data_IF_390767064451
#
_entry.id   IF_390767064451
#
_cell.length_a   1.000
_cell.length_b   1.000
_cell.length_c   1.000
_cell.angle_alpha   90.00
_cell.angle_beta   90.00
_cell.angle_gamma   90.00
#
_symmetry.space_group_name_H-M   'P 1'
#
loop_
_entity.id
_entity.type
_entity.pdbx_description
1 polymer ?
#
# COMPACT_ATOMS: atom_id res chain seq x y z
N UNK A 1 -31.78 -5.89 -5.32
CA UNK A 1 -30.14 -5.51 -5.95
C UNK A 1 -29.45 -6.54 -4.91
N UNK A 2 -28.55 -7.25 -5.26
CA UNK A 2 -27.45 -8.26 -5.06
C UNK A 2 -26.04 -7.21 -4.38
N UNK A 3 -26.06 -7.60 -3.43
CA UNK A 3 -25.01 -6.79 -2.74
C UNK A 3 -23.63 -8.10 -2.34
N UNK A 4 -22.37 -7.93 -2.62
CA UNK A 4 -21.61 -8.45 -3.32
C UNK A 4 -20.21 -8.23 -2.17
N UNK A 5 -19.43 -9.47 -1.51
CA UNK A 5 -18.48 -9.21 -0.63
C UNK A 5 -17.52 -10.24 -1.42
N UNK A 6 -16.29 -9.82 -1.38
CA UNK A 6 -14.97 -10.24 -1.94
C UNK A 6 -13.69 -9.78 -0.84
N UNK A 7 -13.54 -11.30 -0.30
CA UNK A 7 -12.23 -11.54 0.45
C UNK A 7 -10.93 -12.05 -0.72
N UNK A 8 -9.54 -11.40 -0.72
CA UNK A 8 -8.50 -12.33 -0.63
C UNK A 8 -7.69 -12.63 0.23
N UNK A 9 -7.69 -13.39 0.66
CA UNK A 9 -6.56 -13.83 2.10
C UNK A 9 -5.44 -14.15 1.83
N UNK A 10 -4.72 -13.88 2.01
CA UNK A 10 -2.66 -14.39 2.18
C UNK A 10 -1.77 -14.39 2.74
N UNK A 11 -0.61 -14.61 2.68
CA UNK A 11 0.26 -14.13 3.72
C UNK A 11 0.86 -12.74 3.75
N UNK A 12 1.64 -12.09 4.29
CA UNK A 12 1.61 -10.83 4.36
C UNK A 12 2.00 -9.95 3.56
N UNK A 13 1.23 -8.90 3.00
CA UNK A 13 1.32 -8.46 1.76
C UNK A 13 2.03 -6.81 2.71
N UNK A 14 3.11 -6.55 2.07
CA UNK A 14 3.59 -5.19 2.13
C UNK A 14 2.99 -4.19 2.47
N UNK A 15 2.84 -3.48 3.80
CA UNK A 15 2.59 -2.24 3.91
C UNK A 15 2.19 -1.13 3.24
N UNK A 16 3.13 -0.82 3.12
CA UNK A 16 3.62 -0.14 1.63
C UNK A 16 2.89 -0.24 0.05
N UNK A 17 2.30 -1.41 0.17
CA UNK A 17 1.47 -1.54 -0.95
C UNK A 17 -0.24 -2.45 -1.07
N UNK A 18 -0.12 -1.93 0.09
CA UNK A 18 -1.50 -2.54 0.30
C UNK A 18 -3.11 -1.50 0.13
N UNK A 19 -2.79 -0.17 0.55
CA UNK A 19 -3.64 0.99 0.38
C UNK A 19 -3.86 0.99 -1.50
N UNK A 20 -3.11 0.94 -2.43
CA UNK A 20 -2.37 0.95 -3.68
C UNK A 20 -3.46 -0.06 -4.48
N UNK A 21 -2.92 -1.69 -3.60
CA UNK A 21 -3.70 -2.81 -3.88
C UNK A 21 -5.19 -3.06 -3.97
N UNK A 22 -5.79 -2.33 -1.91
CA UNK A 22 -7.28 -2.04 -2.62
C UNK A 22 -7.91 -1.09 -3.01
N UNK A 23 -7.18 0.10 -3.62
CA UNK A 23 -7.65 0.48 -4.40
C UNK A 23 -7.87 -0.03 -6.37
N UNK A 24 -6.89 -0.72 -6.19
CA UNK A 24 -6.84 -1.36 -8.17
C UNK A 24 -7.75 -2.90 -8.31
N UNK A 25 -7.80 -3.15 -6.43
CA UNK A 25 -8.53 -4.22 -6.41
C UNK A 25 -10.10 -3.40 -6.54
N UNK A 26 -11.07 -2.24 -6.22
CA UNK A 26 -11.86 -1.82 -6.12
C UNK A 26 -11.91 -1.41 -8.03
N UNK A 27 -11.10 -1.08 -8.24
CA UNK A 27 -11.62 0.29 -10.06
C UNK A 27 -10.89 -1.69 -10.83
N UNK A 28 -10.56 -2.63 -10.72
CA UNK A 28 -10.47 -3.65 -11.80
C UNK A 28 -11.76 -4.22 -11.73
N UNK A 29 -12.18 -4.65 -10.49
CA UNK A 29 -13.49 -5.46 -10.55
C UNK A 29 -14.77 -4.40 -10.63
N UNK A 30 -14.81 -2.92 -10.40
CA UNK A 30 -16.13 -2.23 -10.53
C UNK A 30 -16.35 -1.73 -12.43
N UNK A 31 -14.91 -1.91 -12.89
CA UNK A 31 -14.58 -1.56 -14.21
C UNK A 31 -14.96 -2.33 -15.52
N UNK A 32 -14.69 -3.81 -14.32
CA UNK A 32 -15.41 -4.87 -15.47
C UNK A 32 -16.60 -5.39 -15.52
N UNK A 33 -17.09 -4.99 -14.27
CA UNK A 33 -18.65 -4.93 -13.99
C UNK A 33 -19.06 -4.31 -14.86
N UNK A 34 -18.85 -2.74 -14.95
CA UNK A 34 -19.87 -1.60 -15.74
C UNK A 34 -19.37 -1.99 -17.04
N UNK A 35 -18.39 -2.48 -17.69
CA UNK A 35 -17.68 -2.97 -19.06
C UNK A 35 -19.16 -3.91 -19.55
N UNK A 36 -19.54 -5.01 -18.92
CA UNK A 36 -20.14 -5.68 -18.65
C UNK A 36 -21.60 -5.56 -18.64
N UNK A 37 -21.76 -4.08 -18.70
CA UNK A 37 -23.38 -4.29 -18.20
C UNK A 37 -24.27 -4.26 -16.96
N UNK A 38 -23.14 -4.71 -16.02
CA UNK A 38 -23.72 -3.95 -14.58
C UNK A 38 -23.45 -2.60 -13.83
N UNK A 39 -24.38 -2.51 -13.15
CA UNK A 39 -24.61 -1.13 -12.78
C UNK A 39 -24.55 -1.20 -10.88
N UNK A 40 -23.92 -0.36 -10.07
CA UNK A 40 -24.07 -0.50 -8.76
C UNK A 40 -23.81 0.80 -7.84
N UNK A 41 -24.65 0.47 -6.65
CA UNK A 41 -24.84 1.92 -5.76
C UNK A 41 -23.35 1.99 -5.33
N UNK A 42 -22.79 1.54 -4.68
CA UNK A 42 -21.65 1.83 -3.94
C UNK A 42 -20.80 0.78 -3.87
N UNK A 43 -19.31 1.41 -3.75
CA UNK A 43 -18.33 0.11 -3.87
C UNK A 43 -17.34 0.75 -2.71
N UNK A 44 -16.50 -0.10 -1.84
CA UNK A 44 -15.83 0.01 -0.79
C UNK A 44 -14.81 -1.14 -0.86
N UNK A 45 -13.43 -0.75 -1.13
CA UNK A 45 -12.09 -1.47 -0.46
C UNK A 45 -11.55 -1.57 1.07
N UNK A 46 -11.31 -2.45 1.43
CA UNK A 46 -10.10 -2.39 2.42
C UNK A 46 -9.33 -3.23 2.42
N UNK A 47 -8.43 -3.11 3.25
CA UNK A 47 -6.67 -4.14 3.12
C UNK A 47 -6.28 -4.48 4.49
N UNK A 48 -5.99 -5.48 4.80
CA UNK A 48 -5.38 -5.80 6.26
C UNK A 48 -3.53 -5.62 5.72
N UNK A 49 -2.58 -6.38 6.87
CA UNK A 49 -1.59 -7.38 6.45
C UNK A 49 -1.64 -8.62 5.32
N UNK A 50 -3.11 -9.36 5.67
CA UNK A 50 -3.49 -10.23 5.01
C UNK A 50 -4.78 -10.26 3.90
N UNK A 51 -5.08 -9.38 3.88
CA UNK A 51 -6.54 -9.20 3.43
C UNK A 51 -6.62 -8.14 2.47
N UNK A 52 -7.07 -8.36 1.01
CA UNK A 52 -8.11 -7.59 0.30
C UNK A 52 -9.21 -7.99 0.47
N UNK A 53 -9.94 -6.72 0.88
CA UNK A 53 -11.81 -6.99 0.63
C UNK A 53 -12.08 -5.91 -0.34
N UNK A 54 -13.26 -6.53 -0.78
CA UNK A 54 -13.75 -5.32 -1.89
C UNK A 54 -15.47 -5.79 -1.32
N UNK A 55 -16.52 -4.53 -0.67
CA UNK A 55 -18.00 -4.36 -0.23
C UNK A 55 -18.52 -4.08 -1.52
N UNK A 56 -19.43 -4.12 -2.15
CA UNK A 56 -20.24 -3.98 -3.30
C UNK A 56 -21.58 -4.13 -3.20
N UNK A 57 -22.18 -2.52 -2.98
CA UNK A 57 -23.64 -2.46 -2.51
C UNK A 57 -24.51 -2.22 -4.19
N UNK A 58 -25.72 -3.03 -3.75
CA UNK A 58 -26.55 -2.70 -4.97
C UNK A 58 -26.46 -3.00 -6.20
N UNK A 59 -25.81 -4.01 -6.74
CA UNK A 59 -25.56 -4.50 -8.13
C UNK A 59 -26.40 -4.66 -8.37
N UNK A 60 -26.84 -4.55 -9.67
CA UNK A 60 -28.02 -5.27 -10.89
C UNK A 60 -27.57 -6.79 -11.08
N UNK A 61 -28.98 -7.26 -11.01
CA UNK A 61 -28.84 -9.32 -10.79
C UNK A 61 -28.18 -9.46 -12.25
N UNK A 62 -28.50 -8.77 -13.54
CA UNK A 62 -28.30 -9.47 -14.72
C UNK A 62 -27.34 -8.17 -15.11
N UNK A 63 -27.00 -8.47 -16.45
CA UNK A 63 -26.69 -7.67 -17.57
C UNK A 63 -27.92 -7.28 -18.34
N UNK A 64 -28.58 -5.63 -18.70
CA UNK A 64 -29.20 -5.86 -19.91
C UNK A 64 -28.79 -6.65 -21.23
N UNK A 65 -30.15 -7.39 -21.73
CA UNK A 65 -30.28 -8.10 -22.93
C UNK A 65 -29.55 -6.50 -24.03
N UNK A 66 -29.12 -6.42 -24.82
CA UNK A 66 -28.24 -6.02 -26.30
C UNK A 66 -28.93 -6.20 -27.44
N UNK A 67 -29.66 -5.25 -28.12
CA UNK A 67 -29.89 -5.31 -29.54
C UNK A 67 -29.24 -4.92 -30.20
N UNK A 68 -28.72 -5.65 -31.19
CA UNK A 68 -27.78 -4.87 -32.23
C UNK A 68 -28.64 -5.06 -33.58
N UNK A 69 -28.72 -4.25 -34.54
CA UNK A 69 -29.26 -4.07 -36.12
C UNK A 69 -27.96 -4.61 -37.01
N UNK A 70 -27.51 -5.29 -37.11
CA UNK A 70 -26.39 -5.17 -38.29
C UNK A 70 -26.88 -5.35 -39.52
N UNK A 71 -26.50 -3.89 -40.54
CA UNK A 71 -26.67 -3.92 -41.71
C UNK A 71 -25.84 -4.95 -42.14
N UNK A 72 -26.47 -5.67 -43.45
CA UNK A 72 -25.92 -6.68 -44.37
C UNK A 72 -26.12 -6.57 -45.69
N UNK A 73 -25.82 -7.11 -46.98
CA UNK A 73 -25.72 -6.44 -48.12
C UNK A 73 -26.89 -6.42 -48.41
N UNK A 74 -26.55 -5.67 -49.69
CA UNK A 74 -28.12 -5.02 -50.50
C UNK A 74 -28.73 -5.86 -50.67
N UNK A 75 -30.04 -6.23 -51.00
CA UNK A 75 -30.76 -6.99 -51.43
C UNK A 75 -30.73 -7.18 -53.11
N UNK A 76 -30.34 -8.74 -53.54
CA UNK A 76 -29.88 -8.75 -54.78
C UNK A 76 -28.56 -9.10 -55.09
N UNK A 77 -27.72 -8.72 -53.55
CA UNK A 77 -26.17 -8.90 -53.78
C UNK A 77 -25.71 -10.64 -53.84
N UNK A 78 -24.45 -10.81 -55.06
CA UNK A 78 -23.83 -11.97 -54.54
C UNK A 78 -23.68 -12.92 -53.90
N UNK A 79 -24.60 -13.98 -53.87
CA UNK A 79 -24.98 -15.08 -53.09
C UNK A 79 -23.71 -15.70 -51.78
N UNK A 80 -22.18 -15.04 -52.69
CA UNK A 80 -21.29 -15.19 -51.60
C UNK A 80 -21.06 -14.14 -50.39
N UNK A 81 -21.74 -12.83 -50.75
CA UNK A 81 -21.53 -12.39 -49.92
C UNK A 81 -23.11 -12.40 -49.03
N UNK A 82 -24.07 -12.77 -49.31
CA UNK A 82 -25.17 -13.27 -48.42
C UNK A 82 -24.69 -14.28 -47.50
N UNK A 83 -23.61 -15.36 -48.51
CA UNK A 83 -23.48 -16.27 -47.13
C UNK A 83 -22.59 -16.26 -46.20
N UNK A 84 -21.50 -15.32 -46.89
CA UNK A 84 -20.64 -14.72 -45.55
C UNK A 84 -21.39 -14.00 -44.34
N UNK A 85 -22.44 -12.85 -44.31
CA UNK A 85 -23.14 -12.09 -43.73
C UNK A 85 -24.25 -13.22 -43.04
N UNK A 86 -24.69 -14.24 -43.25
CA UNK A 86 -25.93 -15.49 -42.46
C UNK A 86 -24.60 -15.98 -41.54
N UNK A 87 -23.31 -16.56 -42.24
CA UNK A 87 -22.50 -17.32 -41.52
C UNK A 87 -22.11 -16.45 -40.23
N UNK A 88 -21.41 -14.90 -40.53
CA UNK A 88 -21.06 -14.02 -40.14
C UNK A 88 -22.27 -13.86 -38.58
N UNK A 89 -23.78 -13.83 -38.89
CA UNK A 89 -24.55 -13.90 -37.56
C UNK A 89 -25.00 -14.67 -36.94
N UNK A 90 -25.10 -16.24 -37.63
CA UNK A 90 -25.38 -17.20 -36.93
C UNK A 90 -26.82 -17.38 -37.32
N UNK A 91 -27.96 -16.32 -38.27
CA UNK A 91 -29.21 -16.28 -38.55
C UNK A 91 -28.93 -17.13 -40.34
N UNK A 92 -30.45 -17.76 -40.37
CA UNK A 92 -31.04 -17.72 -41.71
C UNK A 92 -31.35 -16.95 -42.31
N UNK A 93 -31.77 -16.97 -43.87
CA UNK A 93 -32.10 -16.20 -44.97
C UNK A 93 -33.75 -15.69 -44.61
N UNK A 94 -34.69 -16.52 -43.87
CA UNK A 94 -36.19 -16.27 -43.46
C UNK A 94 -36.11 -15.27 -42.37
N UNK A 95 -34.57 -14.72 -41.28
CA UNK A 95 -34.69 -14.18 -40.40
C UNK A 95 -33.66 -13.01 -40.49
N UNK A 96 -33.96 -12.57 -41.71
CA UNK A 96 -33.40 -11.31 -42.04
C UNK A 96 -34.12 -10.38 -42.61
N UNK A 97 -34.41 -9.14 -41.92
CA UNK A 97 -35.34 -7.95 -42.54
C UNK A 97 -34.82 -7.26 -43.89
N UNK A 98 -35.94 -7.16 -44.62
CA UNK A 98 -35.10 -5.79 -45.15
C UNK A 98 -35.58 -4.47 -45.01
N UNK A 99 -34.57 -3.79 -45.13
CA UNK A 99 -34.76 -1.99 -44.87
C UNK A 99 -34.71 -1.41 -45.46
N UNK A 100 -34.84 -0.49 -46.51
CA UNK A 100 -34.81 0.05 -47.06
C UNK A 100 -34.72 1.91 -46.93
N UNK A 101 -33.22 2.25 -47.78
CA UNK A 101 -33.01 3.51 -47.28
C UNK A 101 -32.75 3.74 -48.54
N UNK A 102 -32.19 5.38 -48.95
CA UNK A 102 -32.22 5.99 -50.08
C UNK A 102 -30.69 6.01 -50.81
N UNK A 103 -30.47 4.45 -50.32
CA UNK A 103 -29.28 3.55 -51.03
C UNK A 103 -29.97 2.34 -51.75
N UNK A 104 -30.68 1.94 -51.09
CA UNK A 104 -31.42 1.04 -51.72
C UNK A 104 -31.99 -0.29 -50.85
N UNK A 105 -32.57 -1.07 -50.86
CA UNK A 105 -33.14 -2.38 -50.06
C UNK A 105 -31.62 -2.90 -49.32
N UNK A 106 -31.49 -2.95 -48.25
CA UNK A 106 -30.19 -4.01 -47.41
C UNK A 106 -31.32 -5.31 -46.56
N UNK A 107 -30.44 -6.79 -46.59
CA UNK A 107 -30.95 -7.30 -45.51
C UNK A 107 -29.93 -6.94 -44.30
N UNK A 108 -30.69 -6.59 -43.03
CA UNK A 108 -30.83 -6.43 -41.65
C UNK A 108 -30.92 -7.76 -40.94
N UNK A 109 -29.84 -7.72 -40.01
CA UNK A 109 -30.24 -9.21 -38.93
C UNK A 109 -30.18 -8.35 -37.43
N UNK A 110 -31.42 -8.39 -36.94
CA UNK A 110 -32.08 -8.24 -35.71
C UNK A 110 -30.99 -9.19 -34.52
N UNK A 111 -29.75 -9.16 -34.21
CA UNK A 111 -29.23 -9.96 -32.99
C UNK A 111 -29.70 -9.40 -31.37
N UNK A 112 -29.89 -10.26 -30.53
CA UNK A 112 -30.21 -10.22 -29.78
C UNK A 112 -29.70 -11.14 -28.49
N UNK A 113 -28.89 -10.67 -27.62
CA UNK A 113 -27.72 -10.84 -26.78
C UNK A 113 -29.09 -11.25 -25.67
N UNK A 114 -29.39 -12.28 -24.94
CA UNK A 114 -29.62 -11.93 -23.63
C UNK A 114 -28.92 -11.77 -22.80
N UNK A 115 -29.52 -10.99 -21.16
CA UNK A 115 -28.50 -10.78 -20.72
C UNK A 115 -27.55 -11.87 -19.43
N UNK A 116 -26.24 -11.57 -19.26
CA UNK A 116 -25.64 -12.80 -18.34
C UNK A 116 -26.05 -12.08 -17.27
N UNK A 117 -26.29 -13.07 -16.15
CA UNK A 117 -26.49 -12.95 -14.70
C UNK A 117 -25.11 -12.65 -13.91
N UNK A 118 -25.22 -11.93 -12.78
CA UNK A 118 -24.68 -10.86 -12.16
C UNK A 118 -23.17 -11.86 -11.77
N UNK A 119 -23.94 -13.24 -10.97
CA UNK A 119 -22.61 -14.00 -10.57
C UNK A 119 -21.79 -14.49 -11.57
N UNK A 120 -21.95 -14.84 -12.91
CA UNK A 120 -21.31 -15.53 -14.05
C UNK A 120 -20.29 -14.80 -14.31
N UNK A 121 -21.27 -13.12 -14.28
CA UNK A 121 -19.60 -12.07 -14.84
C UNK A 121 -18.89 -11.72 -13.83
N UNK A 122 -19.24 -11.94 -12.14
CA UNK A 122 -18.40 -11.27 -11.76
C UNK A 122 -17.62 -12.81 -10.97
N UNK A 123 -17.55 -13.64 -11.66
CA UNK A 123 -16.69 -14.70 -11.54
C UNK A 123 -15.59 -14.38 -12.70
N UNK A 124 -15.69 -14.23 -13.89
CA UNK A 124 -15.26 -13.67 -14.98
C UNK A 124 -14.24 -12.32 -14.36
N UNK A 125 -14.64 -11.30 -14.02
CA UNK A 125 -14.00 -9.95 -13.47
C UNK A 125 -13.32 -10.48 -12.52
N UNK A 126 -13.44 -11.13 -11.74
CA UNK A 126 -12.50 -11.88 -10.27
C UNK A 126 -11.23 -12.80 -10.96
N UNK A 127 -11.65 -13.65 -11.43
CA UNK A 127 -10.71 -14.58 -12.24
C UNK A 127 -9.96 -13.41 -13.54
N UNK A 128 -10.15 -12.61 -14.02
CA UNK A 128 -9.42 -11.91 -14.71
C UNK A 128 -8.19 -10.63 -13.91
N UNK A 129 -9.00 -10.25 -12.68
CA UNK A 129 -8.75 -9.17 -11.36
C UNK A 129 -7.77 -9.57 -10.89
N UNK A 130 -7.73 -11.53 -10.80
CA UNK A 130 -6.32 -11.80 -9.88
C UNK A 130 -5.58 -12.27 -10.67
N UNK A 131 -5.94 -13.07 -12.20
CA UNK A 131 -4.50 -13.24 -12.92
C UNK A 131 -3.84 -12.14 -13.46
N UNK A 132 -4.64 -11.06 -13.20
CA UNK A 132 -3.63 -10.09 -13.91
C UNK A 132 -3.52 -8.81 -12.90
N UNK A 133 -3.18 -9.22 -11.85
CA UNK A 133 -3.58 -8.32 -10.56
C UNK A 133 -1.69 -7.15 -10.03
N UNK A 134 -2.42 -5.49 -10.96
CA UNK A 134 -0.70 -4.91 -10.96
C UNK A 134 0.17 -4.95 -9.63
N UNK A 135 0.97 -5.88 -9.63
CA UNK A 135 1.39 -6.27 -8.32
C UNK A 135 2.50 -5.68 -8.57
N UNK A 136 3.59 -4.20 -7.97
CA UNK A 136 4.73 -3.97 -8.41
C UNK A 136 5.66 -5.05 -8.19
N UNK A 137 5.74 -6.04 -7.46
CA UNK A 137 6.18 -7.42 -7.46
C UNK A 137 5.93 -8.62 -7.17
N UNK A 138 5.11 -9.12 -7.73
CA UNK A 138 4.81 -10.93 -8.22
C UNK A 138 5.29 -11.81 -8.07
N UNK A 139 5.41 -12.87 -7.12
CA UNK A 139 6.02 -14.03 -7.68
C UNK A 139 4.98 -15.23 -8.02
N UNK A 140 5.57 -16.43 -8.40
CA UNK A 140 4.94 -17.79 -8.10
C UNK A 140 5.55 -18.36 -7.04
N UNK A 141 4.65 -18.81 -6.40
CA UNK A 141 4.79 -19.80 -4.94
C UNK A 141 4.18 -20.99 -5.41
N UNK A 142 5.51 -22.08 -4.50
CA UNK A 142 5.70 -23.72 -4.71
C UNK A 142 5.71 -24.30 -6.18
N UNK A 143 4.70 -25.03 -6.44
CA UNK A 143 4.39 -25.25 -7.95
C UNK A 143 3.10 -25.10 -8.85
N UNK A 144 2.90 -23.48 -8.26
CA UNK A 144 1.31 -23.51 -8.98
C UNK A 144 1.97 -22.07 -10.03
N UNK A 145 1.47 -21.49 -10.67
CA UNK A 145 1.10 -21.00 -11.96
C UNK A 145 0.69 -19.44 -11.49
N UNK A 146 -0.49 -19.15 -10.93
CA UNK A 146 -0.96 -17.96 -9.95
C UNK A 146 0.53 -17.20 -9.45
N UNK A 147 0.59 -15.97 -10.33
CA UNK A 147 1.36 -14.36 -9.65
C UNK A 147 0.70 -14.04 -8.87
N UNK A 148 1.27 -13.74 -7.48
CA UNK A 148 0.87 -12.62 -6.68
C UNK A 148 1.79 -12.24 -5.76
N UNK A 149 1.70 -11.23 -4.65
CA UNK A 149 2.67 -10.86 -3.99
C UNK A 149 3.43 -11.51 -2.75
N UNK A 150 2.22 -12.90 -2.46
CA UNK A 150 2.95 -13.62 -1.30
C UNK A 150 1.56 -14.69 -1.38
N UNK A 151 1.57 -15.90 -1.01
CA UNK A 151 0.82 -16.93 -1.43
C UNK A 151 -0.52 -16.54 -0.93
N UNK A 152 -1.29 -16.57 -1.86
CA UNK A 152 -2.94 -16.68 -1.31
C UNK A 152 -3.59 -18.06 -0.95
N UNK A 153 -4.16 -17.91 0.26
CA UNK A 153 -5.07 -18.76 0.75
C UNK A 153 -6.26 -19.04 0.81
N UNK A 154 -7.06 -18.48 0.19
CA UNK A 154 -8.44 -18.76 -0.03
C UNK A 154 -9.25 -17.55 -0.19
N UNK A 155 -10.10 -17.69 -1.15
CA UNK A 155 -11.38 -16.56 -1.77
C UNK A 155 -12.51 -16.68 -0.63
N UNK A 156 -13.03 -15.68 -0.64
CA UNK A 156 -14.34 -15.38 0.24
C UNK A 156 -15.08 -14.70 -1.18
N UNK A 157 -16.00 -14.85 -1.83
CA UNK A 157 -16.92 -14.59 -3.05
C UNK A 157 -18.77 -14.85 -2.63
N UNK A 158 -18.99 -13.79 -2.40
CA UNK A 158 -21.08 -14.01 -1.94
C UNK A 158 -21.32 -12.93 -3.03
N UNK A 159 -22.82 -13.26 -3.07
CA UNK A 159 -24.09 -12.52 -3.66
C UNK A 159 -24.91 -12.38 -2.51
N UNK A 160 -25.02 -11.53 -1.69
CA UNK A 160 -26.32 -11.30 -0.89
C UNK A 160 -27.46 -10.69 -1.38
N UNK A 161 -28.12 -11.47 -1.40
CA UNK A 161 -29.87 -10.85 -1.73
C UNK A 161 -30.86 -11.17 -0.79
N UNK A 162 -32.11 -10.66 -0.93
CA UNK A 162 -33.05 -10.92 0.07
C UNK A 162 -33.49 -12.17 0.24
N UNK A 163 -33.29 -13.31 -0.36
CA UNK A 163 -33.39 -14.78 -0.26
C UNK A 163 -32.20 -15.35 0.08
N UNK A 164 -30.92 -14.43 0.36
CA UNK A 164 -29.89 -15.52 1.21
C UNK A 164 -28.82 -14.95 0.45
N UNK A 165 -27.48 -15.55 0.66
CA UNK A 165 -25.90 -15.35 0.65
C UNK A 165 -25.72 -16.62 -0.24
N UNK A 166 -25.28 -16.75 -1.14
CA UNK A 166 -25.10 -17.27 -2.46
C UNK A 166 -23.14 -17.18 -3.08
N UNK A 167 -22.69 -18.51 -2.98
CA UNK A 167 -21.40 -18.13 -3.27
C UNK A 167 -21.10 -18.42 -4.82
N UNK A 168 -20.33 -16.83 -5.43
CA UNK A 168 -19.59 -16.79 -6.74
C UNK A 168 -19.22 -17.96 -7.10
N UNK A 169 -19.61 -18.78 -8.35
CA UNK A 169 -19.37 -20.10 -8.48
C UNK A 169 -17.44 -19.51 -9.66
N UNK A 170 -16.91 -19.35 -8.75
CA UNK A 170 -14.94 -19.45 -9.30
C UNK A 170 -14.02 -20.16 -8.44
N UNK A 171 -13.05 -20.69 -9.56
CA UNK A 171 -12.11 -21.34 -8.85
C UNK A 171 -10.58 -20.63 -9.40
N UNK A 172 -9.47 -20.37 -9.14
CA UNK A 172 -8.58 -19.96 -9.57
C UNK A 172 -7.26 -21.24 -8.95
N UNK A 173 -6.67 -21.83 -10.03
CA UNK A 173 -6.21 -22.65 -9.81
C UNK A 173 -6.04 -23.63 -8.69
N UNK A 174 -7.37 -24.25 -8.30
CA UNK A 174 -7.68 -25.05 -6.79
C UNK A 174 -8.30 -24.15 -6.07
N UNK A 175 -8.24 -22.55 -6.17
CA UNK A 175 -8.72 -21.85 -5.17
C UNK A 175 -10.17 -21.63 -5.35
N UNK A 176 -10.79 -22.50 -4.66
CA UNK A 176 -12.23 -22.69 -4.78
C UNK A 176 -13.20 -21.74 -3.97
N UNK A 177 -13.36 -19.99 -4.38
CA UNK A 177 -14.76 -19.31 -3.84
C UNK A 177 -15.43 -19.83 -2.87
N UNK A 178 -14.98 -19.71 -1.33
CA UNK A 178 -16.46 -20.52 -0.44
C UNK A 178 -16.72 -18.62 0.61
N UNK A 179 -17.43 -19.20 1.28
CA UNK A 179 -18.13 -18.27 2.86
C UNK A 179 -17.36 -17.98 3.46
N UNK A 180 -16.27 -18.76 4.18
CA UNK A 180 -15.57 -19.06 5.14
C UNK A 180 -14.34 -17.78 5.23
N UNK A 181 -14.28 -16.92 6.37
CA UNK A 181 -12.51 -16.73 6.36
C UNK A 181 -12.31 -16.90 7.72
N UNK A 182 -10.91 -16.16 8.27
CA UNK A 182 -10.31 -16.71 9.35
C UNK A 182 -10.01 -15.30 10.46
N UNK A 183 -10.15 -15.28 11.53
CA UNK A 183 -10.06 -14.18 12.32
C UNK A 183 -8.25 -13.69 12.37
N UNK A 184 -7.80 -13.36 13.44
CA UNK A 184 -6.24 -13.07 13.73
C UNK A 184 -5.62 -14.16 13.48
N UNK A 185 -4.41 -14.06 13.09
CA UNK A 185 -3.54 -15.54 12.95
C UNK A 185 -2.97 -16.12 14.11
N UNK A 186 -3.00 -15.33 15.10
CA UNK A 186 -2.56 -16.11 16.60
C UNK A 186 -3.76 -16.23 17.46
N UNK A 187 -4.54 -14.84 17.44
CA UNK A 187 -5.81 -14.96 18.79
C UNK A 187 -7.06 -15.68 18.73
N UNK A 188 -7.39 -15.46 17.20
CA UNK A 188 -8.62 -16.34 16.58
C UNK A 188 -8.28 -17.03 15.30
N UNK A 189 -7.38 -17.97 15.51
CA UNK A 189 -6.80 -18.74 13.58
C UNK A 189 -8.23 -19.20 13.30
N UNK A 190 -9.07 -19.44 13.70
CA UNK A 190 -10.18 -20.96 13.59
C UNK A 190 -11.29 -20.35 12.19
N UNK A 191 -11.32 -20.97 11.67
CA UNK A 191 -12.39 -20.29 10.39
C UNK A 191 -13.73 -20.69 10.89
N UNK A 192 -14.14 -19.40 9.98
CA UNK A 192 -15.76 -19.30 10.57
C UNK A 192 -16.44 -18.50 9.14
N UNK A 193 -17.44 -19.36 9.21
CA UNK A 193 -18.61 -18.66 7.84
C UNK A 193 -18.92 -17.25 7.80
N UNK A 194 -19.37 -16.89 6.97
CA UNK A 194 -19.84 -15.09 6.97
C UNK A 194 -21.34 -15.57 6.15
N UNK A 195 -21.97 -14.37 6.29
CA UNK A 195 -23.22 -13.94 5.20
C UNK A 195 -23.71 -13.29 4.53
N UNK A 196 -23.11 -12.04 5.32
CA UNK A 196 -23.21 -10.72 4.82
C UNK A 196 -21.69 -10.19 5.12
N UNK A 197 -21.81 -8.89 4.15
CA UNK A 197 -20.18 -7.96 4.69
C UNK A 197 -20.36 -7.26 6.03
N UNK A 198 -21.72 -7.17 6.89
CA UNK A 198 -22.04 -6.53 8.15
C UNK A 198 -21.66 -7.85 8.95
N UNK A 199 -22.08 -9.18 9.11
CA UNK A 199 -21.75 -10.48 9.50
C UNK A 199 -20.12 -10.57 9.41
N UNK A 200 -19.74 -10.29 8.68
CA UNK A 200 -18.11 -10.12 8.43
C UNK A 200 -17.40 -9.43 9.11
N UNK A 201 -17.64 -8.23 9.19
CA UNK A 201 -16.86 -7.40 9.99
C UNK A 201 -17.25 -7.29 11.27
N UNK A 202 -18.39 -7.80 11.32
CA UNK A 202 -18.63 -7.53 13.31
C UNK A 202 -17.89 -9.13 13.51
N UNK A 203 -18.05 -10.09 12.60
CA UNK A 203 -17.01 -11.01 13.17
C UNK A 203 -16.17 -11.37 13.03
N UNK A 204 -15.28 -10.42 12.47
CA UNK A 204 -13.91 -9.82 12.32
C UNK A 204 -13.31 -9.07 13.07
N UNK A 205 -14.35 -8.23 13.80
CA UNK A 205 -13.95 -7.38 15.17
C UNK A 205 -13.76 -8.16 16.48
N UNK A 206 -14.69 -9.58 16.14
CA UNK A 206 -14.89 -10.09 17.60
C UNK A 206 -13.50 -11.09 17.73
N UNK A 207 -13.24 -11.27 16.14
CA UNK A 207 -11.99 -12.60 15.79
C UNK A 207 -10.69 -11.87 15.66
N UNK A 208 -10.62 -10.63 16.26
CA UNK A 208 -9.46 -9.47 17.03
C UNK A 208 -8.96 -9.15 15.26
N UNK A 209 -9.71 -8.63 14.34
CA UNK A 209 -9.20 -8.22 13.17
C UNK A 209 -10.23 -6.78 13.00
N UNK A 210 -9.62 -5.80 13.10
CA UNK A 210 -9.90 -4.31 12.72
C UNK A 210 -9.73 -4.00 11.46
N UNK A 211 -10.81 -4.14 10.48
CA UNK A 211 -11.15 -4.73 9.08
C UNK A 211 -10.07 -2.93 8.05
N UNK A 212 -10.93 -1.60 9.08
CA UNK A 212 -10.81 -0.39 8.25
C UNK A 212 -9.24 -0.13 8.96
N UNK A 213 -8.16 0.55 7.50
CA UNK A 213 -6.72 1.23 8.17
C UNK A 213 -6.80 2.26 8.60
N UNK A 214 -8.29 2.99 8.67
CA UNK A 214 -8.07 4.27 9.07
C UNK A 214 -8.76 4.07 10.26
N UNK A 215 -9.87 3.28 10.88
CA UNK A 215 -9.98 2.75 12.08
C UNK A 215 -8.90 2.23 12.70
N UNK A 216 -8.06 1.06 12.44
CA UNK A 216 -6.88 0.84 12.92
C UNK A 216 -5.60 2.10 13.36
N UNK A 217 -5.51 2.94 12.30
CA UNK A 217 -4.72 4.38 12.64
C UNK A 217 -5.21 5.02 13.64
N UNK A 218 -6.40 5.44 13.61
CA UNK A 218 -6.91 6.17 14.74
C UNK A 218 -7.19 5.79 16.02
N UNK A 219 -7.03 4.48 16.79
CA UNK A 219 -6.77 3.58 17.94
C UNK A 219 -5.49 3.45 17.94
N UNK A 220 -4.29 3.27 16.82
CA UNK A 220 -2.75 3.81 17.22
C UNK A 220 -2.76 4.92 18.07
N UNK A 221 -2.95 5.92 17.10
CA UNK A 221 -2.92 7.65 17.72
C UNK A 221 -3.48 7.81 18.72
N UNK A 222 -4.65 7.38 18.92
CA UNK A 222 -5.48 7.84 20.35
C UNK A 222 -4.58 7.24 21.49
N UNK A 223 -4.67 6.00 21.45
CA UNK A 223 -4.04 4.93 22.20
C UNK A 223 -2.70 5.38 22.39
N UNK A 224 -1.64 5.94 21.88
CA UNK A 224 -0.27 6.28 21.82
C UNK A 224 -0.53 7.62 22.96
N UNK A 225 -1.33 8.41 21.93
CA UNK A 225 -1.80 10.06 23.28
C UNK A 225 -1.83 9.80 24.01
N UNK A 226 -2.82 9.29 24.45
CA UNK A 226 -3.52 9.13 25.99
C UNK A 226 -2.24 8.34 27.19
N UNK A 227 -1.57 7.78 26.32
CA UNK A 227 -0.46 7.21 27.18
C UNK A 227 1.13 7.69 27.26
N UNK A 228 0.97 8.93 26.59
CA UNK A 228 2.09 9.94 26.35
C UNK A 228 1.50 10.88 27.58
N UNK A 229 0.32 11.50 27.57
CA UNK A 229 -0.10 12.15 28.56
C UNK A 229 0.00 11.47 29.93
N UNK A 230 -0.54 10.65 30.11
CA UNK A 230 -0.85 9.77 31.66
C UNK A 230 0.71 9.77 31.97
N UNK A 231 2.12 9.96 31.31
CA UNK A 231 3.27 10.08 31.41
C UNK A 231 4.13 11.51 31.24
N UNK A 232 3.20 12.80 30.93
CA UNK A 232 3.40 13.97 30.84
C UNK A 232 4.48 14.46 29.61
N UNK A 233 4.07 13.51 28.57
CA UNK A 233 5.23 13.27 27.23
C UNK A 233 4.31 13.90 26.20
N UNK A 234 4.61 14.18 25.00
CA UNK A 234 3.81 14.10 23.84
C UNK A 234 4.38 13.30 22.56
N UNK A 235 3.66 13.03 21.59
CA UNK A 235 3.82 12.21 20.29
C UNK A 235 4.32 12.98 19.59
N UNK A 236 5.64 12.49 18.84
CA UNK A 236 6.17 13.36 17.79
C UNK A 236 5.21 12.71 16.63
N UNK A 237 4.60 13.87 15.83
CA UNK A 237 3.85 13.00 15.16
C UNK A 237 4.29 13.01 13.80
N UNK A 238 3.86 11.83 13.17
CA UNK A 238 4.03 10.95 11.85
C UNK A 238 3.41 10.31 11.23
N UNK A 239 2.70 10.95 10.36
CA UNK A 239 1.35 10.41 9.66
C UNK A 239 1.74 9.27 8.59
N UNK A 240 2.93 9.96 8.27
CA UNK A 240 3.79 8.27 7.16
C UNK A 240 3.94 7.09 7.65
N UNK A 241 4.29 6.87 9.12
CA UNK A 241 4.63 5.94 9.59
C UNK A 241 3.68 5.24 10.87
N UNK A 242 2.40 6.28 11.23
CA UNK A 242 1.64 5.63 11.73
C UNK A 242 0.56 4.98 10.36
N UNK A 243 0.44 5.83 8.97
CA UNK A 243 -0.26 4.76 8.09
C UNK A 243 1.15 3.53 7.84
N UNK A 244 1.98 3.31 8.09
CA UNK A 244 3.03 1.66 7.79
C UNK A 244 2.87 1.28 9.29
N UNK A 245 2.34 1.43 10.32
CA UNK A 245 2.14 0.73 11.30
C UNK A 245 0.82 0.35 11.02
N UNK A 246 -0.19 0.86 10.98
CA UNK A 246 -1.43 0.39 10.46
C UNK A 246 -1.71 -0.81 9.53
N UNK A 247 -1.10 -0.58 8.86
CA UNK A 247 -0.52 -1.67 7.44
C UNK A 247 0.04 -2.52 8.19
N UNK A 248 1.05 -2.93 9.20
CA UNK A 248 1.20 -4.06 9.88
C UNK A 248 0.84 -4.57 11.05
N UNK A 249 -0.35 -4.09 10.87
CA UNK A 249 -1.15 -4.87 12.14
C UNK A 249 -2.71 -5.05 11.76
N UNK A 250 -3.08 -6.03 12.13
CA UNK A 250 -5.00 -6.41 12.16
C UNK A 250 -5.52 -6.01 13.99
N UNK A 251 -4.75 -6.13 14.48
CA UNK A 251 -5.42 -5.83 15.88
C UNK A 251 -4.18 -5.14 16.81
N UNK A 252 -4.39 -3.56 16.64
CA UNK A 252 -3.36 -2.65 17.17
C UNK A 252 -3.21 -3.21 19.05
N UNK A 253 -1.90 -3.20 19.83
CA UNK A 253 -1.76 -3.15 20.82
C UNK A 253 -0.38 -1.91 21.73
N UNK A 254 -0.76 -1.18 22.07
CA UNK A 254 0.29 0.26 22.05
C UNK A 254 1.20 -0.49 23.48
N UNK A 255 2.23 -0.37 23.31
CA UNK A 255 3.26 -0.45 24.48
C UNK A 255 4.43 0.91 24.27
N UNK A 256 4.49 1.31 25.66
CA UNK A 256 5.22 2.48 25.57
C UNK A 256 6.95 1.63 26.47
N UNK A 257 7.82 2.11 25.74
CA UNK A 257 9.25 1.48 26.24
C UNK A 257 10.12 2.76 27.04
N UNK A 258 11.08 2.31 27.50
CA UNK A 258 12.24 3.39 27.75
C UNK A 258 13.18 3.77 26.98
N UNK A 259 14.00 4.59 26.14
CA UNK A 259 15.35 4.90 25.87
C UNK A 259 16.32 4.79 27.12
N UNK A 260 17.03 3.93 26.92
CA UNK A 260 18.43 3.79 28.00
C UNK A 260 19.23 5.34 27.85
N UNK A 261 19.28 5.90 29.22
CA UNK A 261 19.91 6.57 29.81
C UNK A 261 20.81 7.15 29.07
N UNK A 262 21.77 6.10 28.24
CA UNK A 262 23.24 6.52 27.93
C UNK A 262 22.72 6.84 26.42
N UNK A 263 21.79 6.31 26.02
CA UNK A 263 21.06 7.50 24.61
C UNK A 263 20.63 8.95 24.63
N UNK A 264 20.15 9.19 25.34
CA UNK A 264 19.77 10.94 25.67
C UNK A 264 20.22 11.32 25.24
N UNK A 265 21.96 11.53 25.32
CA UNK A 265 22.77 13.04 24.78
C UNK A 265 22.75 12.23 23.44
N UNK A 266 22.36 11.57 22.51
CA UNK A 266 21.75 11.61 20.79
C UNK A 266 21.23 12.97 21.16
N UNK A 267 21.39 13.15 19.18
CA UNK A 267 20.37 13.94 18.74
C UNK A 267 19.29 13.59 18.63
N UNK A 268 18.04 14.45 18.56
CA UNK A 268 16.99 14.41 18.68
C UNK A 268 16.55 13.29 17.23
N UNK A 269 17.38 13.60 16.39
CA UNK A 269 16.93 13.41 14.85
C UNK A 269 17.87 12.34 15.00
N UNK A 270 18.75 11.73 15.08
CA UNK A 270 19.43 10.49 14.78
C UNK A 270 18.62 9.08 15.78
N UNK A 271 18.00 9.41 17.16
CA UNK A 271 16.97 8.87 17.71
C UNK A 271 15.84 8.26 16.69
N UNK A 272 14.98 9.50 16.28
CA UNK A 272 13.88 9.25 15.07
C UNK A 272 13.87 8.18 14.12
N UNK A 273 15.34 8.85 13.35
CA UNK A 273 15.30 7.85 12.26
C UNK A 273 16.00 6.37 12.45
N UNK A 274 16.48 6.40 13.69
CA UNK A 274 17.13 5.09 14.41
C UNK A 274 15.58 3.96 14.65
N UNK A 275 14.69 4.69 15.33
CA UNK A 275 13.69 3.89 15.49
C UNK A 275 12.44 3.62 14.50
N UNK A 276 12.33 4.96 13.94
CA UNK A 276 11.54 4.82 12.53
C UNK A 276 11.62 4.19 11.59
N UNK A 277 12.93 4.07 11.02
CA UNK A 277 13.21 3.23 9.76
C UNK A 277 13.53 1.85 9.97
N UNK A 278 14.23 1.71 11.63
CA UNK A 278 14.35 0.03 11.59
C UNK A 278 13.70 -0.69 12.62
N UNK A 279 13.10 0.16 13.51
CA UNK A 279 11.69 -0.44 13.78
C UNK A 279 10.65 -0.30 14.02
N UNK A 280 10.39 0.80 13.57
CA UNK A 280 8.80 1.54 13.00
C UNK A 280 8.11 1.76 14.50
N UNK A 281 8.99 2.45 15.26
CA UNK A 281 8.72 2.70 16.47
C UNK A 281 8.42 4.64 16.65
N UNK A 282 7.14 5.11 17.24
CA UNK A 282 6.88 6.15 17.80
C UNK A 282 8.03 6.61 18.32
N UNK A 283 8.05 8.15 18.08
CA UNK A 283 8.83 8.82 19.25
C UNK A 283 8.43 9.46 19.95
N UNK A 284 8.55 9.80 21.55
CA UNK A 284 8.07 10.41 23.15
C UNK A 284 8.44 11.56 23.83
N UNK A 285 8.75 12.69 22.96
CA UNK A 285 9.03 13.76 23.50
C UNK A 285 8.89 14.31 25.22
N UNK A 286 9.69 14.46 25.64
CA UNK A 286 9.53 15.29 27.10
C UNK A 286 9.08 16.98 26.69
N UNK A 287 9.25 17.91 27.92
CA UNK A 287 8.49 19.46 27.69
C UNK A 287 10.01 20.06 27.55
N UNK A 288 11.15 19.31 27.28
CA UNK A 288 12.41 20.09 27.16
C UNK A 288 13.05 19.86 25.43
N UNK A 289 11.92 19.39 24.57
CA UNK A 289 12.08 18.64 23.64
C UNK A 289 12.85 17.00 23.37
N UNK A 290 13.35 16.61 24.37
CA UNK A 290 14.21 15.48 24.47
C UNK A 290 13.29 13.80 24.04
N UNK A 291 13.65 13.55 23.32
CA UNK A 291 13.33 11.94 23.31
C UNK A 291 13.49 11.40 24.29
N UNK A 292 12.83 10.60 25.05
CA UNK A 292 12.83 9.68 26.24
C UNK A 292 12.42 9.02 26.11
N UNK A 293 10.55 8.52 25.20
CA UNK A 293 10.66 6.84 25.44
C UNK A 293 10.36 6.94 23.80
N UNK A 294 9.95 5.37 23.78
CA UNK A 294 9.61 5.30 22.50
C UNK A 294 8.18 4.45 22.18
N UNK A 295 7.45 4.13 21.58
CA UNK A 295 5.87 3.35 20.93
C UNK A 295 6.30 2.19 19.95
N UNK A 296 5.85 0.86 20.34
CA UNK A 296 5.74 -0.10 19.55
C UNK A 296 4.63 -0.66 19.44
N UNK A 297 4.36 -0.78 18.34
CA UNK A 297 2.59 -1.84 18.30
C UNK A 297 2.59 -2.97 18.25
N UNK A 298 2.37 -3.73 18.94
CA UNK A 298 2.04 -5.29 18.57
C UNK A 298 1.00 -5.40 17.63
N UNK A 299 0.75 -6.80 17.43
CA UNK A 299 -0.07 -7.22 16.52
C UNK A 299 -0.83 -8.02 17.42
N UNK A 300 -0.76 -8.50 18.77
CA UNK A 300 -1.64 -9.11 19.59
C UNK A 300 -1.61 -8.74 21.00
N UNK A 301 -2.83 -9.06 22.02
CA UNK A 301 -2.75 -9.29 23.43
C UNK A 301 -1.77 -10.50 24.04
N UNK A 302 -1.08 -10.34 24.92
CA UNK A 302 -0.32 -11.08 25.51
C UNK A 302 -0.59 -11.02 27.02
N UNK A 303 -0.86 -12.51 28.01
CA UNK A 303 -1.21 -12.94 29.08
C UNK A 303 -0.36 -11.74 30.21
N UNK A 304 1.14 -11.77 29.50
CA UNK A 304 1.74 -10.26 30.04
C UNK A 304 1.85 -9.15 30.12
N UNK A 305 0.27 -9.04 29.43
CA UNK A 305 0.32 -7.60 28.53
C UNK A 305 1.27 -6.40 28.42
N UNK A 306 1.95 -7.64 27.51
CA UNK A 306 3.24 -6.80 26.29
C UNK A 306 4.52 -6.76 27.04
N UNK A 307 4.67 -6.94 28.47
CA UNK A 307 6.28 -6.88 29.04
C UNK A 307 6.80 -7.94 28.14
N UNK A 308 6.76 -9.06 28.01
CA UNK A 308 7.72 -9.53 27.24
C UNK A 308 8.54 -9.28 25.61
N UNK A 309 7.25 -8.60 24.99
CA UNK A 309 7.20 -8.29 23.47
C UNK A 309 8.37 -6.77 23.25
N UNK A 310 7.93 -6.01 24.76
CA UNK A 310 8.32 -4.82 25.12
C UNK A 310 9.67 -4.48 25.40
N UNK A 311 10.58 -6.00 26.25
CA UNK A 311 11.77 -6.28 26.63
C UNK A 311 12.41 -6.40 25.55
N UNK A 312 11.66 -7.32 24.23
CA UNK A 312 12.45 -7.89 23.65
C UNK A 312 13.04 -6.24 22.27
N UNK A 313 11.83 -5.69 22.29
CA UNK A 313 11.93 -4.43 21.26
C UNK A 313 13.02 -3.73 21.91
N UNK A 314 12.69 -3.03 23.66
CA UNK A 314 13.73 -2.92 23.67
C UNK A 314 15.54 -3.25 23.86
N UNK A 315 15.65 -4.63 24.04
CA UNK A 315 16.69 -5.39 23.43
C UNK A 315 17.46 -4.54 22.37
N UNK A 316 16.19 -4.74 21.36
CA UNK A 316 16.42 -4.33 19.90
C UNK A 316 17.08 -3.26 19.35
N UNK A 317 16.05 -2.00 20.19
CA UNK A 317 16.74 -1.02 20.30
C UNK A 317 17.66 -0.36 20.98
N UNK A 318 18.19 -0.92 21.84
CA UNK A 318 19.50 -0.48 22.72
C UNK A 318 20.92 -1.02 22.09
N UNK A 319 20.56 -2.42 21.09
CA UNK A 319 21.51 -2.84 20.12
C UNK A 319 22.01 -1.36 18.62
N UNK A 320 20.59 -0.94 18.50
CA UNK A 320 20.93 -0.01 17.17
C UNK A 320 21.49 1.20 17.62
N UNK A 321 20.57 1.85 18.90
CA UNK A 321 21.37 2.91 19.25
C UNK A 321 22.74 2.93 19.72
N UNK A 322 23.33 1.70 20.10
CA UNK A 322 24.37 1.82 20.26
C UNK A 322 25.49 1.63 19.35
N UNK A 323 25.06 1.28 18.03
CA UNK A 323 25.70 1.56 16.67
C UNK A 323 25.91 3.56 16.45
N UNK A 324 24.54 3.69 16.56
CA UNK A 324 24.26 4.64 16.46
C UNK A 324 25.12 5.88 17.06
N UNK A 325 25.17 5.41 18.41
CA UNK A 325 26.21 6.23 19.57
C UNK A 325 27.84 5.98 18.72
N UNK A 326 27.96 4.87 18.74
CA UNK A 326 28.88 4.73 18.13
C UNK A 326 29.53 5.81 16.84
N UNK A 327 29.12 5.02 15.86
CA UNK A 327 29.11 6.76 14.70
C UNK A 327 29.32 8.33 15.09
N UNK A 328 28.25 8.67 16.07
CA UNK A 328 27.82 9.87 16.64
C UNK A 328 29.63 10.45 17.16
N UNK A 329 29.65 9.46 17.91
CA UNK A 329 30.73 9.78 18.89
C UNK A 329 32.42 9.56 18.08
N UNK A 330 32.76 8.79 17.19
CA UNK A 330 33.28 8.68 16.30
C UNK A 330 33.59 10.36 15.43
N UNK A 331 32.42 10.31 15.16
CA UNK A 331 32.33 11.79 14.20
C UNK A 331 32.44 13.02 14.88
N UNK A 332 32.08 13.07 16.33
CA UNK A 332 32.87 14.58 16.57
C UNK A 332 34.35 14.32 17.76
N UNK A 333 34.63 13.25 17.67
CA UNK A 333 36.10 12.83 17.08
C UNK A 333 36.49 13.32 16.45
N UNK A 334 36.32 12.72 15.31
CA UNK A 334 36.64 13.41 14.21
C UNK A 334 36.84 14.99 14.00
N UNK A 335 35.33 15.58 14.40
CA UNK A 335 35.63 17.00 14.38
C UNK A 335 36.01 17.95 15.42
N UNK A 336 36.29 17.02 16.42
CA UNK A 336 37.59 17.63 17.76
C UNK A 336 38.99 17.75 17.46
N UNK A 337 39.09 16.81 16.19
CA UNK A 337 40.79 16.66 16.24
C UNK A 337 40.58 17.33 15.12
N UNK A 338 40.36 17.23 13.80
CA UNK A 338 40.27 17.73 12.39
C UNK A 338 39.58 18.99 12.07
N UNK A 339 38.34 19.60 12.83
CA UNK A 339 37.62 20.17 12.41
C UNK A 339 36.63 19.59 11.28
N UNK A 340 35.51 20.42 10.89
CA UNK A 340 34.61 20.37 9.90
C UNK A 340 35.24 20.27 8.53
N UNK A 341 36.58 21.29 8.59
CA UNK A 341 36.94 21.11 7.16
C UNK A 341 37.91 19.63 6.72
N UNK A 342 38.28 19.35 8.00
CA UNK A 342 39.29 18.01 8.07
C UNK A 342 38.23 16.90 7.68
N UNK A 343 37.21 16.62 7.95
CA UNK A 343 36.24 15.73 8.03
C UNK A 343 35.84 16.02 6.33
N UNK A 344 35.67 17.17 5.82
CA UNK A 344 35.50 17.15 4.30
C UNK A 344 36.55 17.16 3.39
N UNK A 345 37.80 16.58 4.02
CA UNK A 345 38.93 16.51 3.13
C UNK A 345 38.65 15.19 2.36
N UNK A 346 37.71 14.15 2.58
CA UNK A 346 37.97 12.78 1.96
C UNK A 346 37.08 13.46 0.60
N UNK A 347 36.10 14.59 1.00
CA UNK A 347 35.41 14.66 -0.55
C UNK A 347 36.12 14.71 -1.31
N UNK A 348 37.39 15.09 -1.57
CA UNK A 348 38.35 14.85 -2.77
C UNK A 348 38.73 13.44 -3.41
N UNK A 349 38.38 12.82 -2.58
CA UNK A 349 37.97 11.52 -3.42
C UNK A 349 36.52 10.81 -3.66
N UNK A 350 35.56 11.94 -3.87
CA UNK A 350 34.56 11.13 -3.77
C UNK A 350 33.89 11.86 -5.66
N UNK A 351 33.83 10.97 -6.39
CA UNK A 351 33.54 11.66 -7.74
C UNK A 351 31.77 12.02 -7.57
N UNK A 352 31.84 13.57 -7.85
CA UNK A 352 30.24 14.06 -8.49
C UNK A 352 30.20 13.38 -9.94
N UNK A 353 30.96 14.05 -10.50
CA UNK A 353 30.44 13.74 -12.06
C UNK A 353 32.01 13.30 -12.67
N UNK A 354 31.82 13.25 -13.87
CA UNK A 354 33.00 12.60 -14.97
C UNK A 354 33.88 13.52 -15.07
N UNK A 355 32.97 14.63 -15.88
CA UNK A 355 33.67 15.65 -16.25
C UNK A 355 33.62 16.44 -15.55
N UNK A 356 32.82 16.99 -14.35
CA UNK A 356 33.11 18.16 -13.12
C UNK A 356 34.02 17.56 -12.24
N UNK A 357 34.32 17.07 -12.02
CA UNK A 357 35.44 16.39 -10.78
C UNK A 357 34.63 16.00 -9.60
N UNK A 358 35.63 15.88 -8.57
CA UNK A 358 35.34 15.44 -7.30
C UNK A 358 34.16 16.53 -6.66
N UNK A 359 33.27 15.88 -5.58
CA UNK A 359 32.47 16.79 -4.90
C UNK A 359 33.28 17.62 -3.87
N UNK A 360 34.64 17.42 -3.50
CA UNK A 360 35.55 18.70 -3.14
C UNK A 360 35.39 19.60 -4.39
N UNK A 361 35.63 19.64 -5.55
CA UNK A 361 35.78 21.25 -6.41
C UNK A 361 34.33 20.79 -6.73
N UNK A 362 33.47 20.51 -6.56
CA UNK A 362 32.20 21.21 -6.74
C UNK A 362 31.86 22.00 -5.47
N UNK A 363 32.76 21.26 -4.39
CA UNK A 363 31.90 23.00 -3.37
C UNK A 363 33.17 24.22 -3.32
N UNK A 364 34.32 24.08 -3.90
CA UNK A 364 34.71 24.90 -3.97
C UNK A 364 34.64 25.65 -4.71
N UNK A 365 33.77 25.47 -6.02
CA UNK A 365 33.13 26.44 -6.94
C UNK A 365 31.88 27.17 -6.03
N UNK A 366 31.01 26.47 -5.14
CA UNK A 366 29.93 27.00 -4.31
C UNK A 366 30.42 27.78 -3.69
N UNK A 367 31.73 27.53 -3.29
CA UNK A 367 32.42 28.63 -2.20
C UNK A 367 32.96 29.75 -2.52
N UNK A 368 33.42 29.86 -4.17
CA UNK A 368 33.59 30.70 -4.98
C UNK A 368 32.47 32.06 -5.48
N UNK A 369 31.51 31.03 -5.67
CA UNK A 369 29.82 31.96 -6.26
C UNK A 369 29.22 32.56 -4.80
N UNK A 370 29.38 31.49 -3.90
CA UNK A 370 28.92 32.15 -2.18
C UNK A 370 29.63 33.54 -2.00
N UNK A 371 31.08 33.54 -1.95
CA UNK A 371 31.71 34.30 -1.94
C UNK A 371 31.24 36.21 -3.14
N UNK A 372 31.21 35.51 -4.28
CA UNK A 372 30.99 36.82 -5.03
C UNK A 372 29.38 36.92 -4.61
N UNK A 373 28.31 36.30 -4.12
CA UNK A 373 27.19 36.27 -4.44
C UNK A 373 26.72 37.34 -2.69
N UNK A 374 27.59 36.56 -1.67
CA UNK A 374 27.33 37.54 -0.10
C UNK A 374 27.18 39.05 -0.14
N UNK A 375 27.68 39.75 -1.08
CA UNK A 375 27.56 41.08 -0.41
C UNK A 375 26.51 41.73 -1.22
N UNK A 376 25.94 41.15 -2.65
CA UNK A 376 24.24 41.52 -3.13
C UNK A 376 23.13 41.77 -2.45
N UNK A 377 23.64 40.94 -1.15
CA UNK A 377 22.02 40.14 -0.05
C UNK A 377 22.60 40.74 1.30
N UNK A 378 23.76 41.50 1.35
CA UNK A 378 24.12 42.22 2.42
C UNK A 378 24.19 40.94 3.57
N UNK A 379 25.27 39.93 3.47
CA UNK A 379 25.26 38.59 3.52
C UNK A 379 27.48 39.01 3.83
N UNK A 380 28.38 38.62 4.94
CA UNK A 380 29.44 38.58 4.67
C UNK A 380 30.43 37.41 4.05
N UNK A 381 30.92 38.14 3.04
CA UNK A 381 31.51 37.16 2.50
C UNK A 381 32.53 36.00 3.02
N UNK A 382 32.89 35.79 3.95
CA UNK A 382 34.17 35.12 4.32
C UNK A 382 32.98 34.36 4.54
N UNK A 383 32.15 34.52 5.80
CA UNK A 383 30.98 33.60 6.39
C UNK A 383 30.38 32.87 5.33
N UNK A 384 29.63 33.45 4.27
CA UNK A 384 29.46 32.83 3.53
C UNK A 384 30.44 31.54 2.51
N UNK A 385 31.60 32.03 2.01
CA UNK A 385 32.37 30.57 2.01
C UNK A 385 33.27 29.73 2.75
N UNK A 386 32.46 30.22 4.07
CA UNK A 386 33.36 29.30 5.17
C UNK A 386 31.72 28.25 5.36
N UNK A 387 30.77 28.98 5.20
CA UNK A 387 29.70 27.83 6.00
C UNK A 387 29.44 26.95 4.12
N UNK A 388 29.56 27.66 3.56
CA UNK A 388 29.47 26.60 1.57
C UNK A 388 30.95 25.82 1.97
N UNK A 389 31.93 25.88 2.52
CA UNK A 389 33.21 25.08 2.55
C UNK A 389 32.96 23.71 3.37
N UNK A 390 32.05 24.16 4.32
CA UNK A 390 31.53 22.91 5.89
C UNK A 390 30.09 22.22 5.12
N UNK A 391 29.27 22.69 4.39
CA UNK A 391 28.03 22.41 4.50
C UNK A 391 27.67 20.98 3.51
N UNK A 392 28.62 20.08 3.04
CA UNK A 392 28.84 18.58 2.80
C UNK A 392 29.83 18.09 3.40
N UNK A 393 30.21 18.37 4.99
CA UNK A 393 31.18 17.89 5.44
C UNK A 393 30.48 16.82 6.49
N UNK A 394 29.30 16.07 6.35
CA UNK A 394 28.28 15.40 6.74
C UNK A 394 28.38 14.06 5.70
N UNK A 395 28.55 14.20 4.79
CA UNK A 395 28.72 13.15 3.62
C UNK A 395 29.89 12.82 4.02
N UNK A 396 31.37 12.99 4.75
CA UNK A 396 32.33 11.82 5.08
C UNK A 396 31.97 10.95 6.60
N UNK A 397 30.53 11.86 7.21
CA UNK A 397 30.38 11.62 8.68
C UNK A 397 30.14 9.61 8.68
N UNK A 398 30.78 8.98 9.23
CA UNK A 398 29.82 7.81 9.59
C UNK A 398 29.06 7.70 10.22
N UNK A 399 28.26 8.63 10.40
CA UNK A 399 26.56 8.87 10.63
C UNK A 399 26.08 8.59 9.69
N UNK A 400 26.18 9.60 8.47
CA UNK A 400 25.71 9.40 7.14
C UNK A 400 25.69 8.29 6.22
N UNK A 401 27.08 7.56 6.69
CA UNK A 401 27.09 6.17 6.03
C UNK A 401 26.43 5.04 6.65
N UNK A 402 25.65 5.44 7.65
CA UNK A 402 25.02 4.10 8.55
C UNK A 402 23.57 4.45 8.13
N UNK A 403 23.15 5.83 8.15
CA UNK A 403 22.16 6.58 7.68
C UNK A 403 21.96 7.80 6.95
N UNK A 404 22.06 7.53 5.84
CA UNK A 404 22.29 8.18 4.65
C UNK A 404 20.71 9.52 4.85
N UNK A 405 19.54 9.09 5.16
CA UNK A 405 18.46 9.76 5.89
C UNK A 405 18.94 10.92 6.26
N UNK A 406 19.86 11.18 7.31
CA UNK A 406 20.43 11.82 8.32
C UNK A 406 21.36 13.02 7.39
N UNK A 407 21.34 12.43 6.24
CA UNK A 407 22.43 13.82 5.24
C UNK A 407 21.70 15.05 4.81
N UNK A 408 22.67 15.54 5.34
CA UNK A 408 22.36 17.41 5.46
C UNK A 408 21.81 18.13 6.83
N UNK A 409 21.62 17.15 7.78
CA UNK A 409 20.95 17.49 9.09
C UNK A 409 22.46 17.41 10.07
N UNK A 410 22.81 15.69 9.64
CA UNK A 410 24.27 16.38 10.53
C UNK A 410 24.99 17.14 10.08
#
# INVERSE_FOLDING_TARGET
MPDILIELFSEEIPARMQTRAAEDLRGLVTDGLVEAGLTYAHARAYSTPRRLVLAIEGLSAESPTQHEDRKGPKVGAPQQALDGFLRSTGLTMDQLHTHEDKKGAFYVAHLTRPGRPASAILAEVLERTIRNFPWPKAMRWGSGALRWVRPLHSILALMVTEAGAEVVPLDIDGLVAGNTTRGHRFMAPDAFAVTSFDDYAARLKRAFVVLDATERAAMIENETRNRAFALGLSLVEDKGLLAEVAGLVEWPVVLVGEIGTEFLSLPPEVLQTSMREHQKFFSLKGADGRIVRFVTVANRETADHGETILKGNQKVLRARLSDAKFFWENDLRVVRTQGLTGMAEGLANVTFHNKLGSQKARIDRIAALAREIAPLVGASPDLAEEAARIAKADLQSAMVGEFPELQGTM
#
